data_IF_068005764464
#
_entry.id   IF_068005764464
#
_cell.length_a   1.000
_cell.length_b   1.000
_cell.length_c   1.000
_cell.angle_alpha   90.00
_cell.angle_beta   90.00
_cell.angle_gamma   90.00
#
_symmetry.space_group_name_H-M   'P 1'
#
loop_
_entity.id
_entity.type
_entity.pdbx_description
1 polymer ?
#
# COMPACT_ATOMS: atom_id res chain seq x y z
N UNK A 1 -3.01 0.41 26.17
CA UNK A 1 -3.79 -0.45 26.41
C UNK A 1 -4.98 -0.32 25.35
N UNK A 2 -4.94 -0.03 24.34
CA UNK A 2 -5.85 0.53 23.35
C UNK A 2 -6.86 -0.45 22.72
N UNK A 3 -6.08 -1.68 22.69
CA UNK A 3 -6.82 -2.76 21.71
C UNK A 3 -6.79 -4.01 23.11
N UNK A 4 -6.48 -3.68 23.76
CA UNK A 4 -6.62 -4.64 24.81
C UNK A 4 -5.85 -5.81 25.21
N UNK A 5 -4.92 -5.98 23.95
CA UNK A 5 -3.66 -7.02 23.67
C UNK A 5 -2.53 -6.60 22.99
N UNK A 6 -1.20 -7.12 23.39
CA UNK A 6 0.02 -6.71 22.64
C UNK A 6 0.40 -7.73 21.75
N UNK A 7 0.07 -8.77 21.44
CA UNK A 7 0.28 -9.94 20.74
C UNK A 7 -1.09 -10.37 19.76
N UNK A 8 -0.44 -10.83 18.77
CA UNK A 8 -1.63 -11.09 17.40
C UNK A 8 -2.22 -9.93 16.61
N UNK A 9 -2.81 -10.62 15.52
CA UNK A 9 -3.15 -9.43 14.33
C UNK A 9 -4.00 -7.99 15.20
N UNK A 10 -4.58 -8.33 16.12
CA UNK A 10 -5.42 -7.13 16.75
C UNK A 10 -4.59 -5.92 17.34
N UNK A 11 -3.28 -6.63 17.75
CA UNK A 11 -2.28 -5.41 18.17
C UNK A 11 -1.21 -5.16 17.22
N UNK A 12 -1.05 -5.59 16.13
CA UNK A 12 0.01 -4.83 15.47
C UNK A 12 -1.03 -4.22 14.19
N UNK A 13 -2.13 -4.21 14.46
CA UNK A 13 -2.74 -3.02 13.45
C UNK A 13 -2.57 -1.73 13.76
N UNK A 14 -2.88 -1.16 14.73
CA UNK A 14 -2.54 0.34 15.25
C UNK A 14 -1.05 0.79 14.07
N UNK A 15 0.03 -0.02 14.92
CA UNK A 15 0.79 0.14 14.39
C UNK A 15 1.30 0.50 12.69
N UNK A 16 1.06 -0.84 12.04
CA UNK A 16 0.69 -0.62 10.40
C UNK A 16 -0.29 0.25 10.11
N UNK A 17 -1.45 0.61 10.87
CA UNK A 17 -1.74 1.74 10.10
C UNK A 17 -1.05 3.18 10.50
N UNK A 18 -0.98 3.46 11.51
CA UNK A 18 -0.37 4.81 11.76
C UNK A 18 1.42 5.01 10.57
N UNK A 19 1.94 3.90 10.82
CA UNK A 19 2.99 3.33 9.54
C UNK A 19 2.45 3.75 8.41
N UNK A 20 1.61 2.93 7.66
CA UNK A 20 0.84 3.03 6.28
C UNK A 20 0.21 4.50 5.84
N UNK A 21 -0.43 5.46 6.73
CA UNK A 21 -1.34 6.22 6.92
C UNK A 21 -0.24 7.76 6.26
N UNK A 22 1.15 8.19 7.05
CA UNK A 22 1.53 9.11 6.09
C UNK A 22 2.28 8.79 4.57
N UNK A 23 3.03 7.34 4.58
CA UNK A 23 3.82 6.72 3.52
C UNK A 23 2.76 7.02 2.30
N UNK A 24 1.73 6.19 2.50
CA UNK A 24 0.49 6.65 1.29
C UNK A 24 -0.01 7.85 1.23
N UNK A 25 -0.23 9.27 2.31
CA UNK A 25 -0.56 10.03 1.98
C UNK A 25 0.56 11.47 1.40
N UNK A 26 1.74 10.48 1.02
CA UNK A 26 2.65 10.92 0.49
C UNK A 26 3.02 10.98 -1.07
N UNK A 27 2.40 9.63 -1.04
CA UNK A 27 1.97 8.87 -2.78
C UNK A 27 1.04 10.03 -2.88
N UNK A 28 -0.45 9.98 -2.67
CA UNK A 28 -1.11 11.05 -2.88
C UNK A 28 -0.51 12.58 -3.13
N UNK A 29 0.61 13.05 -2.43
CA UNK A 29 0.51 14.30 -2.74
C UNK A 29 1.31 14.57 -3.97
N UNK A 30 2.30 13.33 -4.38
CA UNK A 30 3.38 13.26 -5.33
C UNK A 30 1.93 13.11 -6.27
N UNK A 31 0.92 12.29 -6.30
CA UNK A 31 0.45 11.68 -7.81
C UNK A 31 -0.31 13.51 -7.61
N UNK A 32 -1.20 14.04 -6.89
CA UNK A 32 -1.21 15.89 -7.16
C UNK A 32 -0.42 16.52 -7.97
N UNK A 33 1.13 16.49 -7.79
CA UNK A 33 1.29 17.62 -7.44
C UNK A 33 2.43 17.12 -9.26
N UNK A 34 2.01 15.70 -9.81
CA UNK A 34 2.45 15.72 -11.01
C UNK A 34 1.40 15.98 -11.83
N UNK A 35 0.35 16.56 -11.67
CA UNK A 35 -1.31 16.84 -12.82
C UNK A 35 -0.64 18.18 -13.14
N UNK A 36 -0.47 18.68 -14.51
CA UNK A 36 -0.21 20.01 -14.78
C UNK A 36 -1.66 20.85 -14.75
N UNK A 37 -0.35 22.08 -13.99
CA UNK A 37 -1.43 23.41 -14.16
C UNK A 37 -2.46 23.74 -15.02
N UNK A 38 -1.91 23.42 -15.92
CA UNK A 38 -2.84 24.13 -17.26
C UNK A 38 -4.18 23.10 -17.24
N UNK A 39 -4.42 21.88 -17.21
CA UNK A 39 -5.19 20.99 -16.74
C UNK A 39 -6.49 22.31 -15.91
N UNK A 40 -6.13 22.35 -15.16
CA UNK A 40 -6.36 23.06 -13.70
C UNK A 40 -7.17 24.71 -13.94
N UNK A 41 -6.00 25.35 -14.80
CA UNK A 41 -6.09 26.68 -14.70
C UNK A 41 -7.12 26.75 -16.21
N UNK A 42 -7.21 25.47 -17.49
CA UNK A 42 -8.16 25.32 -18.16
C UNK A 42 -9.60 25.26 -17.33
N UNK A 43 -9.72 24.29 -16.66
CA UNK A 43 -11.01 24.33 -15.73
C UNK A 43 -11.63 25.54 -15.10
N UNK A 44 -10.83 26.15 -14.45
CA UNK A 44 -10.96 27.46 -14.02
C UNK A 44 -11.75 28.70 -15.18
N UNK A 45 -11.07 28.79 -16.60
CA UNK A 45 -11.01 29.44 -17.41
C UNK A 45 -12.82 28.79 -18.13
N UNK A 46 -13.31 27.90 -17.92
CA UNK A 46 -14.71 27.54 -18.15
C UNK A 46 -15.54 27.77 -17.05
N UNK A 47 -15.11 28.30 -15.98
CA UNK A 47 -15.97 28.63 -15.00
C UNK A 47 -16.73 27.48 -13.67
N UNK A 48 -15.77 26.24 -13.79
CA UNK A 48 -15.85 25.45 -12.44
C UNK A 48 -15.22 25.87 -11.43
N UNK A 49 -16.42 25.32 -10.16
CA UNK A 49 -16.02 25.85 -8.99
C UNK A 49 -14.74 24.77 -8.61
N UNK A 50 -14.30 25.24 -7.79
CA UNK A 50 -13.36 24.38 -6.90
C UNK A 50 -13.70 23.12 -6.70
N UNK A 51 -14.74 22.69 -5.96
CA UNK A 51 -15.09 21.57 -5.91
C UNK A 51 -15.32 20.42 -6.49
N UNK A 52 -15.92 21.07 -8.20
CA UNK A 52 -16.10 20.59 -9.42
C UNK A 52 -14.50 19.84 -9.88
N UNK A 53 -13.22 21.63 -9.80
CA UNK A 53 -12.24 20.83 -10.06
C UNK A 53 -11.54 19.96 -9.44
N UNK A 54 -11.99 19.35 -8.11
CA UNK A 54 -11.39 18.45 -7.06
C UNK A 54 -11.73 17.07 -7.89
N UNK A 55 -13.28 17.20 -7.98
CA UNK A 55 -14.26 16.39 -8.08
C UNK A 55 -13.55 15.73 -9.20
N UNK A 56 -14.33 16.62 -10.84
CA UNK A 56 -14.19 16.23 -12.16
C UNK A 56 -12.98 16.10 -12.85
N UNK A 57 -11.98 16.96 -12.23
CA UNK A 57 -10.36 16.98 -13.30
C UNK A 57 -9.79 16.76 -11.97
N UNK A 58 -8.76 17.04 -11.39
CA UNK A 58 -7.84 16.36 -10.91
C UNK A 58 -8.08 15.21 -10.09
N UNK A 59 -9.36 14.75 -9.57
CA UNK A 59 -9.14 13.16 -9.09
C UNK A 59 -9.25 12.21 -10.15
N UNK A 60 -10.22 12.58 -11.59
CA UNK A 60 -10.02 11.57 -12.35
C UNK A 60 -8.44 11.15 -13.05
N UNK A 61 -8.08 12.25 -12.77
CA UNK A 61 -6.81 13.00 -13.45
C UNK A 61 -5.67 12.13 -12.99
N UNK A 62 -5.44 12.19 -11.23
CA UNK A 62 -4.76 11.33 -10.66
C UNK A 62 -5.14 9.65 -10.68
N UNK A 63 -6.12 9.18 -10.75
CA UNK A 63 -6.59 7.97 -10.26
C UNK A 63 -5.52 6.69 -10.62
N UNK A 64 -5.31 6.89 -12.06
CA UNK A 64 -4.35 6.06 -12.43
C UNK A 64 -2.79 5.82 -11.27
N UNK A 65 -1.94 7.17 -10.72
CA UNK A 65 -1.03 7.49 -9.86
C UNK A 65 -2.01 7.00 -8.67
N UNK A 66 -2.74 6.87 -7.72
CA UNK A 66 -3.62 6.71 -6.59
C UNK A 66 -3.11 5.55 -6.77
N UNK A 67 -4.08 4.91 -7.64
CA UNK A 67 -4.39 3.06 -7.58
C UNK A 67 -2.83 2.31 -7.29
N UNK A 68 -1.77 2.91 -8.34
CA UNK A 68 -0.76 2.71 -8.35
C UNK A 68 -0.24 2.72 -6.56
N UNK A 69 0.11 4.04 -6.37
CA UNK A 69 0.33 4.12 -4.70
C UNK A 69 -0.63 3.40 -3.53
N UNK A 70 -1.72 2.94 -3.48
CA UNK A 70 -2.48 2.44 -2.62
C UNK A 70 -1.43 0.50 -3.18
N UNK A 71 -1.25 0.20 -4.74
CA UNK A 71 -0.87 -1.15 -4.89
C UNK A 71 0.73 -0.86 -4.01
N UNK A 72 1.69 -0.24 -4.43
CA UNK A 72 2.91 0.06 -3.62
C UNK A 72 2.68 -0.12 -1.41
N UNK A 73 1.77 0.49 -1.24
CA UNK A 73 1.23 0.50 0.11
C UNK A 73 0.97 -0.87 0.67
N UNK A 74 0.34 -1.31 -0.75
CA UNK A 74 -0.35 -2.77 -0.24
C UNK A 74 1.03 -3.81 0.21
N UNK A 75 1.51 -3.61 -1.23
CA UNK A 75 3.22 -4.01 -1.18
C UNK A 75 4.19 -4.18 0.42
N UNK A 76 4.46 -2.93 0.82
CA UNK A 76 4.88 -2.26 1.92
C UNK A 76 4.37 -2.78 3.20
N UNK A 77 3.20 -2.85 3.19
CA UNK A 77 2.40 -3.61 4.21
C UNK A 77 2.71 -4.85 4.50
N UNK A 78 2.91 -5.62 3.40
CA UNK A 78 2.98 -7.25 3.51
C UNK A 78 4.74 -7.30 3.71
N UNK A 79 5.26 -6.39 3.70
CA UNK A 79 6.64 -6.28 4.27
C UNK A 79 6.45 -6.13 5.70
N UNK A 80 5.88 -5.07 6.10
CA UNK A 80 5.78 -4.86 7.62
C UNK A 80 4.69 -5.84 8.40
N UNK A 81 4.50 -6.35 7.81
CA UNK A 81 3.31 -7.64 8.56
C UNK A 81 4.73 -9.00 8.85
N UNK A 82 5.41 -8.76 8.25
CA UNK A 82 6.45 -9.70 7.85
C UNK A 82 7.31 -9.85 9.19
N UNK A 83 7.59 -8.24 9.58
CA UNK A 83 8.43 -8.09 10.58
C UNK A 83 7.63 -7.63 12.14
N UNK A 84 5.95 -7.59 11.85
CA UNK A 84 5.41 -7.84 12.86
C UNK A 84 5.23 -9.28 13.13
N UNK A 85 5.54 -10.37 12.21
CA UNK A 85 5.18 -11.80 12.59
C UNK A 85 6.14 -11.79 13.57
N UNK A 86 7.49 -11.48 14.25
CA UNK A 86 8.17 -11.26 14.71
C UNK A 86 7.88 -11.03 16.32
N UNK A 87 6.98 -9.98 16.56
CA UNK A 87 6.54 -9.42 17.90
C UNK A 87 5.16 -10.03 17.98
N UNK A 88 4.76 -11.46 17.60
CA UNK A 88 3.72 -12.46 17.66
C UNK A 88 2.78 -11.84 16.94
N UNK A 89 2.58 -11.55 16.11
CA UNK A 89 1.32 -10.38 14.84
C UNK A 89 0.98 -12.20 13.90
N UNK A 90 1.62 -13.15 13.97
CA UNK A 90 1.06 -14.52 13.21
C UNK A 90 1.78 -14.13 11.49
N UNK A 91 1.11 -15.30 11.03
CA UNK A 91 1.19 -14.95 9.52
C UNK A 91 2.78 -15.71 8.89
N UNK A 92 3.23 -15.61 7.70
CA UNK A 92 4.35 -16.14 7.39
C UNK A 92 5.64 -15.60 8.23
N UNK A 93 5.60 -14.13 8.21
CA UNK A 93 6.64 -13.81 8.72
C UNK A 93 7.15 -14.94 10.32
N UNK A 94 5.88 -14.53 11.49
CA UNK A 94 6.19 -15.60 12.24
C UNK A 94 6.66 -16.90 11.78
N UNK A 95 6.22 -17.91 10.81
CA UNK A 95 6.83 -19.25 10.87
C UNK A 95 7.91 -18.98 10.58
N UNK A 96 8.62 -17.91 9.48
CA UNK A 96 9.62 -18.06 8.27
C UNK A 96 10.62 -17.69 9.89
N UNK A 97 10.28 -17.31 11.33
CA UNK A 97 11.42 -16.75 11.95
C UNK A 97 11.65 -17.60 12.65
N UNK A 98 10.25 -18.10 13.61
CA UNK A 98 10.14 -18.60 14.70
C UNK A 98 10.64 -20.46 14.46
N UNK A 99 10.09 -21.15 13.26
CA UNK A 99 10.23 -22.32 12.75
C UNK A 99 11.63 -22.35 11.83
N UNK A 100 12.09 -21.17 10.67
CA UNK A 100 12.95 -21.44 9.73
C UNK A 100 13.94 -20.61 10.46
N UNK A 101 13.96 -19.42 11.34
CA UNK A 101 15.53 -18.49 11.60
C UNK A 101 16.10 -19.23 12.95
N UNK A 102 14.79 -19.48 14.23
CA UNK A 102 15.42 -19.56 15.23
C UNK A 102 15.83 -20.64 15.69
N UNK A 103 15.51 -22.21 14.26
CA UNK A 103 15.76 -23.09 14.97
C UNK A 103 16.31 -23.77 13.22
N UNK A 104 17.03 -22.40 12.16
CA UNK A 104 17.87 -22.98 11.85
C UNK A 104 17.93 -23.76 10.14
N UNK A 105 16.53 -23.64 10.33
CA UNK A 105 15.88 -24.45 9.20
C UNK A 105 15.40 -23.59 7.83
N UNK A 106 16.45 -23.69 7.08
CA UNK A 106 16.97 -22.90 6.05
C UNK A 106 15.43 -23.05 5.01
N UNK A 107 15.02 -24.12 4.81
CA UNK A 107 13.70 -24.61 4.38
C UNK A 107 12.85 -23.79 4.54
N UNK A 108 12.43 -23.76 5.54
CA UNK A 108 11.19 -23.42 6.34
C UNK A 108 11.25 -21.67 5.75
N UNK A 109 12.04 -20.82 6.04
CA UNK A 109 13.00 -19.52 4.90
C UNK A 109 12.55 -19.88 4.01
N UNK A 110 13.02 -20.47 3.52
CA UNK A 110 13.05 -20.03 1.70
C UNK A 110 11.50 -20.41 1.42
N UNK A 111 10.87 -21.29 1.73
CA UNK A 111 9.24 -21.32 1.47
C UNK A 111 8.20 -20.39 2.00
N UNK A 112 8.76 -19.51 2.91
CA UNK A 112 7.80 -18.72 3.85
C UNK A 112 8.38 -17.77 2.40
N UNK A 113 9.79 -17.48 2.53
CA UNK A 113 10.11 -16.17 1.86
C UNK A 113 9.36 -16.19 0.09
N UNK A 114 9.73 -17.42 -0.60
CA UNK A 114 8.67 -17.55 -1.92
C UNK A 114 7.08 -17.29 -1.76
N UNK A 115 6.72 -17.90 -0.72
CA UNK A 115 4.94 -17.29 -0.58
C UNK A 115 4.69 -16.79 -0.26
N UNK A 116 5.70 -15.81 0.46
CA UNK A 116 5.52 -14.17 0.36
C UNK A 116 5.93 -13.42 -0.76
N UNK A 117 7.01 -13.78 -1.57
CA UNK A 117 6.92 -13.48 -2.79
C UNK A 117 5.25 -13.20 -4.01
N UNK A 118 5.33 -14.31 -3.75
CA UNK A 118 3.85 -15.36 -4.31
C UNK A 118 2.59 -14.08 -4.42
N UNK A 119 2.43 -13.54 -2.90
CA UNK A 119 1.60 -12.62 -2.69
C UNK A 119 1.97 -11.62 -2.89
N UNK A 120 3.10 -10.63 -3.19
CA UNK A 120 3.80 -9.92 -3.45
C UNK A 120 3.47 -9.53 -4.93
N UNK A 121 3.80 -10.40 -5.77
CA UNK A 121 3.48 -10.76 -7.51
C UNK A 121 2.16 -10.55 -8.15
N UNK A 122 1.46 -11.47 -7.00
CA UNK A 122 0.23 -11.22 -7.20
C UNK A 122 -0.57 -9.63 -7.28
N UNK A 123 -0.34 -9.37 -5.69
CA UNK A 123 -0.73 -7.80 -5.72
C UNK A 123 -0.24 -6.77 -6.79
N UNK A 124 0.64 -7.32 -6.91
CA UNK A 124 1.87 -5.96 -8.18
C UNK A 124 0.90 -5.99 -9.31
N UNK A 125 0.84 -7.74 -9.78
CA UNK A 125 -0.37 -7.98 -11.25
C UNK A 125 -1.31 -7.49 -11.52
N UNK A 126 -2.06 -7.59 -10.31
CA UNK A 126 -3.52 -7.18 -10.09
C UNK A 126 -3.87 -5.06 -9.68
N UNK A 127 -3.01 -4.62 -9.06
CA UNK A 127 -2.59 -2.71 -9.02
C UNK A 127 -1.67 -2.76 -10.47
N UNK A 128 -1.33 -3.31 -11.14
CA UNK A 128 -0.48 -3.02 -12.49
C UNK A 128 -1.66 -2.94 -13.63
N UNK A 129 -2.21 -4.20 -13.45
CA UNK A 129 -3.53 -4.38 -14.65
C UNK A 129 -4.64 -3.61 -14.37
N UNK A 130 -4.87 -2.78 -12.97
CA UNK A 130 -6.24 -2.26 -12.60
C UNK A 130 -5.32 -0.78 -13.55
N UNK A 131 -4.35 -0.76 -12.82
CA UNK A 131 -3.87 0.76 -12.85
C UNK A 131 -3.57 1.26 -14.75
N UNK A 132 -3.22 -0.06 -15.74
CA UNK A 132 -2.95 0.26 -16.81
C UNK A 132 -4.63 0.43 -17.76
N UNK A 133 -5.66 0.07 -17.54
CA UNK A 133 -7.29 0.05 -17.54
C UNK A 133 -7.76 1.22 -17.06
N UNK A 134 -7.09 1.92 -16.10
CA UNK A 134 -7.88 2.96 -15.67
C UNK A 134 -7.28 4.50 -16.51
N UNK A 135 -5.75 3.72 -16.48
CA UNK A 135 -4.73 4.85 -17.14
C UNK A 135 -5.09 5.61 -19.15
N UNK A 136 -5.98 6.52 -19.02
CA UNK A 136 -6.41 6.83 -20.59
C UNK A 136 -5.53 7.60 -21.72
N UNK A 137 -4.38 7.81 -21.18
CA UNK A 137 -3.31 8.15 -21.86
C UNK A 137 -3.06 7.26 -22.65
#
# INVERSE_FOLDING_TARGET
>A
MLLGTISGPTGALPALIIGAAPFYARLVEIAFKEIDKGVIEAAWSIGANTWTVVRKVLLPEAMPALVSGITVTAIALVGSTAIAGVIGAGGLGNLAYLTGFTRNQNDVILVSTVFTLIIVFIIQFLGDWITNKIDKR
#
